data_IF_281668139379
#
_entry.id   IF_281668139379
#
_cell.length_a   1.000
_cell.length_b   1.000
_cell.length_c   1.000
_cell.angle_alpha   90.00
_cell.angle_beta   90.00
_cell.angle_gamma   90.00
#
_symmetry.space_group_name_H-M   'P 1'
#
loop_
_entity.id
_entity.type
_entity.pdbx_description
1 polymer ?
#
# COMPACT_ATOMS: atom_id res chain seq x y z
N UNK A 1 -5.58 9.74 -16.80
CA UNK A 1 -6.05 9.83 -14.80
C UNK A 1 -6.26 8.55 -14.23
N UNK A 2 -5.84 8.07 -13.09
CA UNK A 2 -6.41 7.25 -12.72
C UNK A 2 -6.99 7.55 -11.21
N UNK A 3 -8.04 6.79 -10.58
CA UNK A 3 -8.48 7.30 -9.54
C UNK A 3 -7.80 6.89 -8.44
N UNK A 4 -7.67 7.88 -6.97
CA UNK A 4 -7.01 7.71 -5.69
C UNK A 4 -7.27 6.37 -5.36
N UNK A 5 -6.49 5.95 -5.17
CA UNK A 5 -7.03 4.31 -4.33
C UNK A 5 -6.16 4.90 -2.96
N UNK A 6 -6.82 4.32 -1.93
CA UNK A 6 -6.74 3.82 -0.22
C UNK A 6 -7.19 2.56 0.49
N UNK A 7 -5.59 1.90 0.88
CA UNK A 7 -6.09 0.77 1.61
C UNK A 7 -5.71 0.91 3.07
N UNK A 8 -5.71 0.29 4.25
CA UNK A 8 -5.21 0.53 5.22
C UNK A 8 -4.74 -0.91 6.29
N UNK A 9 -4.11 -0.64 7.29
CA UNK A 9 -3.80 -2.42 8.28
C UNK A 9 -2.75 -2.06 8.89
N UNK A 10 -3.08 -2.31 10.12
CA UNK A 10 -2.39 -2.53 11.28
C UNK A 10 -1.30 -2.99 11.50
N UNK A 11 0.10 -2.73 10.90
CA UNK A 11 1.76 -2.68 11.03
C UNK A 11 2.78 -2.51 12.32
N UNK A 12 3.44 -3.40 12.05
CA UNK A 12 4.42 -3.39 13.29
C UNK A 12 5.56 -2.42 12.88
N UNK A 13 5.59 -0.74 13.63
CA UNK A 13 6.57 0.07 13.21
C UNK A 13 7.55 -0.55 14.20
N UNK A 14 8.75 0.00 14.15
CA UNK A 14 9.98 -0.09 14.63
C UNK A 14 10.82 1.65 14.42
N UNK A 15 10.62 2.43 15.12
CA UNK A 15 11.05 3.75 15.58
C UNK A 15 13.00 3.34 15.59
N UNK A 16 12.60 4.63 15.48
CA UNK A 16 14.44 5.14 15.27
C UNK A 16 15.09 4.96 17.09
N UNK A 17 14.50 4.77 17.99
CA UNK A 17 14.60 4.59 19.54
C UNK A 17 14.55 2.89 19.26
N UNK A 18 14.39 2.08 18.68
CA UNK A 18 14.30 0.64 18.96
C UNK A 18 12.91 0.25 19.54
N UNK A 19 11.92 1.05 20.46
CA UNK A 19 10.69 1.04 20.42
C UNK A 19 9.83 0.43 18.94
N UNK A 20 8.93 -0.52 19.38
CA UNK A 20 7.94 -1.34 18.39
C UNK A 20 6.72 -0.96 18.84
N UNK A 21 6.11 -0.57 18.05
CA UNK A 21 4.44 -0.20 17.91
C UNK A 21 3.59 -0.79 17.02
N UNK A 22 2.48 -1.64 17.33
CA UNK A 22 1.63 -1.24 16.38
C UNK A 22 0.74 -0.12 15.75
N UNK A 23 0.60 0.14 14.86
CA UNK A 23 0.32 1.35 14.56
C UNK A 23 -0.58 1.02 13.13
N UNK A 24 -1.79 1.95 12.86
CA UNK A 24 -2.36 1.79 11.56
C UNK A 24 -1.79 2.55 10.31
N UNK A 25 -1.73 1.89 9.30
CA UNK A 25 -0.81 2.18 8.51
C UNK A 25 -1.97 3.03 6.97
N UNK A 26 -1.77 3.98 6.78
CA UNK A 26 -2.42 4.15 5.10
C UNK A 26 -1.60 4.36 4.42
N UNK A 27 -1.82 3.01 3.18
CA UNK A 27 -1.36 3.07 1.87
C UNK A 27 -2.15 4.06 0.75
N UNK A 28 -1.83 5.18 0.20
CA UNK A 28 -2.32 6.06 -0.76
C UNK A 28 -1.44 6.41 -1.61
N UNK A 29 -1.98 5.98 -3.03
CA UNK A 29 -1.63 5.88 -4.48
C UNK A 29 -2.80 6.31 -5.39
N UNK A 30 -2.24 6.90 -5.94
CA UNK A 30 -2.34 7.15 -7.34
C UNK A 30 -1.31 7.02 -8.93
N UNK A 31 -1.96 6.54 -9.91
CA UNK A 31 -0.98 6.17 -11.01
C UNK A 31 -0.25 5.39 -10.69
N UNK A 32 1.01 5.70 -11.04
CA UNK A 32 2.17 4.79 -10.35
C UNK A 32 2.58 5.49 -8.83
N UNK A 33 2.40 6.74 -7.64
CA UNK A 33 2.75 6.92 -6.98
C UNK A 33 2.02 5.86 -5.80
N UNK A 34 3.06 5.40 -4.86
CA UNK A 34 2.42 5.17 -3.74
C UNK A 34 3.37 5.57 -2.39
N UNK A 35 2.22 5.51 -1.60
CA UNK A 35 2.86 6.52 -0.35
C UNK A 35 2.08 5.80 1.17
N UNK A 36 2.85 5.58 1.90
CA UNK A 36 2.81 5.18 3.24
C UNK A 36 2.94 6.48 4.23
N UNK A 37 1.28 6.20 5.27
CA UNK A 37 1.50 6.90 6.39
C UNK A 37 1.02 6.20 7.70
N UNK A 38 1.72 6.77 8.52
CA UNK A 38 1.18 6.20 9.87
C UNK A 38 -0.28 6.92 10.11
N UNK A 39 -1.29 6.79 10.53
CA UNK A 39 -2.32 7.41 11.54
C UNK A 39 -1.77 7.57 12.93
N UNK A 40 -2.09 8.43 12.88
CA UNK A 40 -2.02 8.87 14.37
C UNK A 40 -3.21 9.98 14.87
N UNK A 41 -4.06 8.90 15.92
CA UNK A 41 -5.19 9.71 16.69
C UNK A 41 -4.87 10.61 17.90
N UNK A 42 -5.08 11.47 18.51
CA UNK A 42 -4.92 12.49 19.87
C UNK A 42 -5.87 13.47 20.24
N UNK A 43 -6.29 13.20 20.93
CA UNK A 43 -7.07 14.32 21.60
C UNK A 43 -8.49 14.77 20.63
N UNK A 44 -9.73 13.54 19.73
CA UNK A 44 -10.27 13.67 18.38
C UNK A 44 -9.92 14.32 17.11
N UNK A 45 -8.64 14.15 16.64
CA UNK A 45 -7.69 14.64 15.59
C UNK A 45 -6.84 13.52 15.46
N UNK A 46 -7.28 13.33 13.73
CA UNK A 46 -6.47 12.54 13.34
C UNK A 46 -5.43 12.98 12.56
N UNK A 47 -4.02 12.65 12.60
CA UNK A 47 -2.79 13.33 11.68
C UNK A 47 -2.22 12.09 11.03
N UNK A 48 -1.91 12.60 9.88
CA UNK A 48 -0.96 11.46 8.73
C UNK A 48 0.91 11.88 9.19
N UNK A 49 1.69 10.55 9.36
CA UNK A 49 2.81 10.98 9.55
C UNK A 49 3.43 10.33 8.68
N UNK A 50 4.11 10.81 7.44
CA UNK A 50 4.60 10.49 6.47
C UNK A 50 5.79 9.19 7.07
N UNK A 51 5.44 7.83 6.35
CA UNK A 51 6.61 7.37 6.70
C UNK A 51 7.58 6.69 5.20
N UNK A 52 6.78 6.57 3.70
CA UNK A 52 7.41 6.34 2.46
C UNK A 52 6.84 6.74 1.35
N UNK A 53 7.98 7.44 0.44
CA UNK A 53 7.10 7.06 -1.18
C UNK A 53 7.82 6.14 -1.53
N UNK A 54 7.04 5.50 -2.76
CA UNK A 54 7.81 4.47 -3.99
C UNK A 54 7.21 4.73 -4.88
N UNK A 55 7.78 4.99 -5.98
CA UNK A 55 7.08 5.09 -7.63
C UNK A 55 7.20 4.12 -8.26
N UNK A 56 6.22 3.16 -8.44
CA UNK A 56 6.48 1.72 -9.03
C UNK A 56 6.53 1.94 -10.66
N UNK A 57 6.86 1.06 -10.91
CA UNK A 57 7.03 1.33 -12.89
C UNK A 57 6.01 1.00 -13.41
N UNK A 58 5.11 1.11 -12.94
CA UNK A 58 3.37 0.54 -13.59
C UNK A 58 2.18 1.42 -12.98
N UNK A 59 1.08 1.56 -13.38
CA UNK A 59 -0.08 2.42 -12.92
C UNK A 59 -1.30 1.61 -12.10
N UNK A 60 -1.32 1.97 -11.32
CA UNK A 60 -2.59 0.89 -10.44
C UNK A 60 -3.91 1.01 -10.56
N UNK A 61 -4.40 0.26 -11.15
CA UNK A 61 -6.04 0.07 -11.08
C UNK A 61 -6.50 -0.17 -9.31
N UNK A 62 -5.97 -1.17 -8.95
CA UNK A 62 -5.88 -1.31 -6.97
C UNK A 62 -5.10 -1.68 -6.25
N UNK A 63 -5.49 -1.82 -5.40
CA UNK A 63 -4.36 -1.78 -3.63
C UNK A 63 -5.19 -2.60 -2.70
N UNK A 64 -4.69 -3.73 -2.66
CA UNK A 64 -5.27 -3.89 -0.35
C UNK A 64 -3.35 -4.76 -0.13
N UNK A 65 -4.16 -4.42 1.21
CA UNK A 65 -3.04 -5.18 2.02
C UNK A 65 -3.47 -6.92 2.15
N UNK A 66 -2.54 -7.18 1.80
CA UNK A 66 -2.24 -9.21 1.81
C UNK A 66 -1.64 -9.59 3.57
N UNK A 67 -1.99 -9.22 5.08
CA UNK A 67 -1.25 -9.39 5.86
C UNK A 67 -0.53 -7.96 6.08
N UNK A 68 0.13 -7.56 7.58
CA UNK A 68 0.91 -6.97 8.00
C UNK A 68 2.33 -5.99 7.36
N UNK A 69 2.55 -6.96 6.57
CA UNK A 69 4.31 -6.85 5.62
C UNK A 69 3.80 -7.02 4.19
N UNK A 70 2.78 -7.21 3.44
CA UNK A 70 2.60 -7.38 2.32
C UNK A 70 1.17 -6.66 1.46
N UNK A 71 1.52 -6.12 0.35
CA UNK A 71 0.75 -4.81 -0.37
C UNK A 71 0.26 -5.76 -1.66
N UNK A 72 -0.50 -6.29 -2.15
CA UNK A 72 -1.15 -6.44 -3.49
C UNK A 72 -1.44 -5.04 -3.80
N UNK A 73 -1.16 -5.03 -5.52
CA UNK A 73 -1.20 -3.93 -6.28
C UNK A 73 -1.34 -4.48 -7.65
N UNK A 74 -2.91 -4.39 -7.93
CA UNK A 74 -3.34 -4.69 -9.43
C UNK A 74 -3.05 -3.42 -10.42
N UNK A 75 -2.42 -3.77 -11.43
CA UNK A 75 -1.99 -2.79 -12.49
C UNK A 75 -3.01 -2.64 -13.88
N UNK A 76 -2.73 -1.62 -14.87
CA UNK A 76 -3.47 -1.41 -15.45
C UNK A 76 -3.21 -2.43 -16.68
N UNK A 77 -2.67 -3.20 -16.71
CA UNK A 77 -2.06 -4.84 -17.83
C UNK A 77 -2.94 -5.86 -16.70
N UNK A 78 -3.66 -5.55 -15.91
CA UNK A 78 -4.34 -7.20 -14.94
C UNK A 78 -3.33 -7.74 -14.49
N UNK A 79 -1.85 -7.50 -14.05
CA UNK A 79 -1.30 -7.92 -13.48
C UNK A 79 -1.09 -7.28 -11.70
N UNK A 80 -1.01 -8.76 -11.19
CA UNK A 80 -1.28 -8.55 -9.65
C UNK A 80 0.46 -8.49 -9.01
N UNK A 81 0.88 -7.64 -8.52
CA UNK A 81 2.07 -8.04 -7.43
C UNK A 81 1.64 -7.75 -6.32
N UNK A 82 2.52 -8.93 -5.79
CA UNK A 82 2.39 -8.59 -3.96
C UNK A 82 3.88 -8.55 -3.98
N UNK A 83 4.20 -7.71 -3.09
CA UNK A 83 5.19 -6.91 -2.55
C UNK A 83 5.73 -6.25 -1.06
N UNK A 84 6.64 -6.51 -0.47
CA UNK A 84 6.88 -6.67 0.64
C UNK A 84 6.77 -5.33 1.23
N UNK A 85 6.32 -5.09 1.46
CA UNK A 85 6.01 -2.73 1.79
C UNK A 85 7.13 -2.32 2.15
N UNK A 86 7.83 -3.10 3.25
CA UNK A 86 9.54 -2.77 4.07
C UNK A 86 10.55 -2.49 2.89
N UNK A 87 10.60 -3.82 2.17
CA UNK A 87 12.02 -3.40 1.15
C UNK A 87 11.39 -2.60 -0.03
N UNK A 88 9.79 -2.97 -0.98
CA UNK A 88 9.34 -2.70 -2.10
C UNK A 88 10.04 -3.97 -3.06
N UNK A 89 10.42 -5.07 -2.03
CA UNK A 89 10.79 -6.05 -3.07
C UNK A 89 9.62 -6.59 -3.67
N UNK A 90 9.34 -7.18 -5.02
CA UNK A 90 8.09 -7.59 -5.20
C UNK A 90 8.48 -9.25 -4.72
N UNK A 91 7.60 -10.07 -4.74
CA UNK A 91 7.55 -11.36 -3.88
C UNK A 91 7.04 -12.50 -4.90
N UNK A 92 6.18 -11.68 -5.53
CA UNK A 92 5.18 -12.74 -6.46
C UNK A 92 4.62 -12.02 -7.76
N UNK A 93 4.04 -12.27 -8.61
CA UNK A 93 3.79 -11.68 -10.18
C UNK A 93 2.63 -12.25 -10.50
N UNK A 94 1.13 -12.23 -10.65
CA UNK A 94 0.21 -13.30 -11.60
C UNK A 94 -0.72 -12.62 -12.41
N UNK A 95 -0.98 -12.84 -13.76
CA UNK A 95 -1.28 -12.23 -14.58
C UNK A 95 -2.65 -12.67 -14.32
N UNK A 96 -3.83 -12.33 -14.52
CA UNK A 96 -5.10 -12.34 -14.04
C UNK A 96 -5.96 -11.57 -15.06
N UNK A 97 -5.43 -11.62 -16.68
CA UNK A 97 -5.98 -10.93 -17.97
C UNK A 97 -7.17 -11.97 -18.23
N UNK A 98 -6.97 -13.51 -18.19
CA UNK A 98 -8.24 -14.39 -18.23
C UNK A 98 -9.11 -14.15 -17.04
N UNK A 99 -9.26 -13.64 -15.82
CA UNK A 99 -10.11 -13.86 -14.49
C UNK A 99 -11.60 -13.11 -14.99
N UNK A 100 -11.41 -12.24 -16.06
CA UNK A 100 -12.62 -11.50 -16.26
C UNK A 100 -12.75 -10.45 -15.41
N UNK A 101 -11.88 -9.57 -15.10
CA UNK A 101 -12.06 -8.24 -13.57
C UNK A 101 -12.96 -7.37 -14.41
N UNK A 102 -14.28 -6.96 -13.74
CA UNK A 102 -14.86 -5.90 -13.84
C UNK A 102 -14.66 -4.40 -13.42
N UNK A 103 -14.80 -3.55 -13.91
CA UNK A 103 -14.04 -2.38 -13.44
C UNK A 103 -15.18 -1.48 -13.29
N UNK A 104 -15.47 -0.78 -11.53
CA UNK A 104 -16.87 0.17 -11.52
C UNK A 104 -16.03 1.65 -12.40
#
# INVERSE_FOLDING_TARGET
DCLPLLAWQMVLIQAADSSRTVDPVLAAARGADLYFHQISYCSGRISLIFLRHIQLGYNLLALHWLGPKTIACLDTLEVLHLSDVRTNKEMESIDLSNVGLMYN
#
